data_IF_810438382604
#
_entry.id   IF_810438382604
#
_cell.length_a   1.000
_cell.length_b   1.000
_cell.length_c   1.000
_cell.angle_alpha   90.00
_cell.angle_beta   90.00
_cell.angle_gamma   90.00
#
_symmetry.space_group_name_H-M   'P 1'
#
loop_
_entity.id
_entity.type
_entity.pdbx_description
1 polymer ?
#
# COMPACT_ATOMS: atom_id res chain seq x y z
N UNK A 1 20.31 13.16 14.59
CA UNK A 1 19.60 12.40 13.19
C UNK A 1 18.74 11.71 13.56
N UNK A 2 17.69 11.63 14.69
CA UNK A 2 16.69 11.14 15.04
C UNK A 2 14.91 11.75 14.31
N UNK A 3 15.39 12.94 14.37
CA UNK A 3 13.78 13.54 13.15
C UNK A 3 13.82 13.06 11.84
N UNK A 4 14.98 12.65 11.61
CA UNK A 4 15.03 12.44 9.89
C UNK A 4 14.26 10.86 9.95
N UNK A 5 15.22 9.97 10.93
CA UNK A 5 14.77 8.66 11.36
C UNK A 5 13.05 8.60 11.12
N UNK A 6 12.14 9.51 12.30
CA UNK A 6 11.22 9.76 12.51
C UNK A 6 10.18 10.16 11.20
N UNK A 7 10.19 10.87 10.61
CA UNK A 7 10.03 11.48 9.09
C UNK A 7 9.88 10.45 8.29
N UNK A 8 11.26 9.78 7.89
CA UNK A 8 10.90 8.78 7.14
C UNK A 8 9.69 8.01 7.31
N UNK A 9 10.27 6.77 8.73
CA UNK A 9 8.70 6.12 8.74
C UNK A 9 7.84 6.45 9.06
N UNK A 10 7.31 7.68 9.22
CA UNK A 10 5.96 8.03 9.41
C UNK A 10 5.59 8.02 7.92
N UNK A 11 6.40 8.97 6.83
CA UNK A 11 5.66 8.77 5.99
C UNK A 11 5.64 6.93 5.31
N UNK A 12 6.39 6.49 5.78
CA UNK A 12 6.09 4.62 5.23
C UNK A 12 4.84 4.39 6.05
N UNK A 13 4.67 4.44 7.26
CA UNK A 13 3.32 4.13 7.62
C UNK A 13 2.17 4.61 6.98
N UNK A 14 2.18 6.19 6.77
CA UNK A 14 1.06 6.62 6.10
C UNK A 14 0.88 6.30 5.01
N UNK A 15 1.80 5.33 4.04
CA UNK A 15 2.22 5.02 2.43
C UNK A 15 1.20 3.48 3.06
N UNK A 16 1.53 2.78 4.06
CA UNK A 16 1.32 1.29 4.61
C UNK A 16 0.25 1.27 5.13
N UNK A 17 -0.76 2.51 5.89
CA UNK A 17 -2.00 2.09 5.54
C UNK A 17 -2.95 2.95 4.14
N UNK A 18 -2.24 3.67 3.69
CA UNK A 18 -2.98 3.58 2.18
C UNK A 18 -3.22 2.35 1.33
N UNK A 19 -2.10 1.58 1.13
CA UNK A 19 -2.42 0.20 0.62
C UNK A 19 -3.16 -0.63 1.33
N UNK A 20 -3.12 -0.57 2.75
CA UNK A 20 -3.83 -1.51 3.70
C UNK A 20 -5.66 -0.88 2.76
N UNK A 21 -5.92 0.16 3.23
CA UNK A 21 -6.89 0.96 2.16
C UNK A 21 -7.45 0.59 0.85
N UNK A 22 -6.66 0.93 0.26
CA UNK A 22 -6.73 0.22 -1.30
C UNK A 22 -6.75 -1.20 -1.42
N UNK A 23 -6.42 -2.14 -0.79
CA UNK A 23 -6.03 -3.55 -0.40
C UNK A 23 -7.69 -3.79 -0.32
N UNK A 24 -8.42 -3.22 1.08
CA UNK A 24 -9.38 -3.64 1.73
C UNK A 24 -10.48 -3.38 0.48
N UNK A 25 -10.41 -1.97 0.34
CA UNK A 25 -12.06 -0.94 -1.09
C UNK A 25 -11.65 -2.66 -2.06
N UNK A 26 -10.56 -2.71 -2.66
CA UNK A 26 -10.50 -3.61 -3.99
C UNK A 26 -11.22 -5.16 -3.36
N UNK A 27 -10.92 -5.63 -2.11
CA UNK A 27 -11.48 -6.93 -1.87
C UNK A 27 -13.26 -6.66 -1.44
N UNK A 28 -13.31 -5.44 -0.76
CA UNK A 28 -15.10 -5.10 -0.41
C UNK A 28 -15.82 -5.10 -2.09
N UNK A 29 -15.12 -4.19 -3.03
CA UNK A 29 -15.42 -4.20 -4.41
C UNK A 29 -15.47 -5.52 -5.22
N UNK A 30 -14.44 -6.08 -5.08
CA UNK A 30 -14.53 -7.84 -5.85
C UNK A 30 -15.62 -8.77 -5.48
N UNK A 31 -15.79 -8.89 -3.62
CA UNK A 31 -16.65 -9.59 -3.28
C UNK A 31 -18.47 -9.08 -3.31
N UNK A 32 -18.63 -7.74 -4.37
CA UNK A 32 -19.46 -6.87 -4.22
C UNK A 32 -20.40 -6.58 -3.23
N UNK A 33 -19.38 -6.01 -1.84
CA UNK A 33 -19.67 -5.76 -0.54
C UNK A 33 -19.93 -4.10 -0.57
N UNK A 34 -18.93 -3.65 -1.29
CA UNK A 34 -19.51 -2.23 -2.13
C UNK A 34 -19.65 -1.66 -3.78
N UNK A 35 -20.70 -0.69 -3.99
CA UNK A 35 -21.07 -0.78 -5.21
C UNK A 35 -20.09 0.74 -5.58
N UNK A 36 -19.36 0.68 -6.74
CA UNK A 36 -18.62 1.84 -7.58
C UNK A 36 -18.92 2.92 -8.31
N UNK A 37 -20.60 2.02 -8.47
CA UNK A 37 -21.67 3.58 -8.90
C UNK A 37 -21.91 4.30 -7.78
N UNK A 38 -21.70 4.08 -6.56
CA UNK A 38 -21.69 5.54 -5.56
C UNK A 38 -20.53 6.54 -5.91
N UNK A 39 -20.62 7.55 -6.07
CA UNK A 39 -19.59 8.10 -6.30
C UNK A 39 -18.52 8.59 -5.14
N UNK A 40 -19.14 8.48 -3.86
CA UNK A 40 -18.09 8.59 -2.90
C UNK A 40 -16.89 6.74 -3.37
N UNK A 41 -17.46 6.27 -3.16
CA UNK A 41 -16.97 4.69 -3.02
C UNK A 41 -15.68 5.02 -4.32
N UNK A 42 -16.61 5.90 -5.47
CA UNK A 42 -15.52 5.83 -7.12
C UNK A 42 -14.49 6.77 -6.61
N UNK A 43 -14.48 8.24 -5.52
CA UNK A 43 -13.33 9.18 -5.78
C UNK A 43 -12.75 8.53 -4.58
N UNK A 44 -13.23 7.75 -4.00
CA UNK A 44 -11.98 7.56 -2.72
C UNK A 44 -11.28 6.06 -3.45
N UNK A 45 -11.83 5.56 -4.42
CA UNK A 45 -10.84 4.42 -4.86
C UNK A 45 -10.10 4.47 -5.90
N UNK A 46 -10.43 5.91 -6.96
CA UNK A 46 -9.22 6.38 -7.64
C UNK A 46 -8.64 7.08 -7.21
N UNK A 47 -8.89 7.91 -5.79
CA UNK A 47 -7.82 8.51 -5.22
C UNK A 47 -6.62 7.78 -4.78
N UNK A 48 -6.91 6.46 -3.98
CA UNK A 48 -6.15 5.27 -3.64
C UNK A 48 -5.45 4.44 -4.72
N UNK A 49 -5.86 4.35 -6.03
CA UNK A 49 -5.27 3.55 -6.81
C UNK A 49 -4.57 4.66 -7.27
N UNK A 50 -4.49 5.93 -7.53
CA UNK A 50 -3.61 6.79 -8.18
C UNK A 50 -2.69 6.81 -7.25
N UNK A 51 -2.97 6.89 -6.06
CA UNK A 51 -1.39 6.61 -4.95
C UNK A 51 -1.19 5.22 -4.61
N UNK A 52 -1.42 4.37 -4.94
CA UNK A 52 -0.72 3.20 -5.06
C UNK A 52 -0.19 2.71 -5.92
N UNK A 53 -0.81 2.92 -7.75
CA UNK A 53 -0.15 2.17 -8.69
C UNK A 53 1.05 2.29 -9.57
N UNK A 54 1.44 3.48 -8.80
CA UNK A 54 3.41 3.77 -9.30
C UNK A 54 3.84 2.36 -8.35
N UNK A 55 3.75 2.09 -7.74
CA UNK A 55 4.40 1.21 -6.72
C UNK A 55 3.53 -0.64 -6.66
N UNK A 56 2.35 -0.48 -7.11
CA UNK A 56 1.87 -1.62 -6.85
C UNK A 56 2.07 -2.23 -8.84
N UNK A 57 1.96 -1.52 -9.20
CA UNK A 57 2.40 -1.37 -10.87
C UNK A 57 2.91 -2.83 -11.28
N UNK A 58 4.55 -2.33 -11.02
CA UNK A 58 5.72 -3.36 -11.25
C UNK A 58 5.83 -4.37 -10.84
N UNK A 59 5.10 -4.77 -9.28
CA UNK A 59 5.19 -6.24 -8.71
C UNK A 59 3.83 -6.82 -9.06
N UNK A 60 2.54 -6.50 -9.55
CA UNK A 60 1.67 -7.10 -10.29
C UNK A 60 2.01 -7.64 -11.93
N UNK A 61 2.70 -7.09 -12.31
CA UNK A 61 3.43 -7.21 -13.40
C UNK A 61 4.61 -8.94 -13.30
N UNK A 62 4.80 -8.69 -12.38
CA UNK A 62 6.06 -9.85 -11.60
C UNK A 62 5.62 -11.10 -11.30
N UNK A 63 4.08 -10.59 -10.63
CA UNK A 63 3.16 -11.81 -10.27
C UNK A 63 2.39 -12.33 -11.15
N UNK A 64 2.34 -14.00 -10.92
CA UNK A 64 1.43 -14.42 -11.92
C UNK A 64 -0.03 -14.02 -11.72
N UNK A 65 -0.92 -14.13 -12.35
CA UNK A 65 -2.30 -13.70 -12.32
C UNK A 65 -3.24 -14.57 -11.17
N UNK A 66 -3.75 -13.96 -10.18
CA UNK A 66 -3.83 -14.76 -8.95
C UNK A 66 -5.60 -15.26 -8.96
N UNK A 67 -6.11 -14.89 -10.28
CA UNK A 67 -7.79 -15.34 -10.32
C UNK A 67 -8.36 -13.89 -10.18
N UNK A 68 -7.93 -13.14 -10.31
CA UNK A 68 -8.84 -11.55 -9.80
C UNK A 68 -8.75 -10.81 -8.56
N UNK A 69 -7.78 -11.69 -7.63
CA UNK A 69 -7.46 -11.14 -6.41
C UNK A 69 -6.01 -10.42 -6.63
N UNK A 70 -5.76 -9.88 -5.79
CA UNK A 70 -4.63 -8.55 -6.35
C UNK A 70 -3.45 -8.59 -4.99
N UNK A 71 -2.82 -9.83 -5.11
CA UNK A 71 -2.08 -9.69 -4.05
C UNK A 71 -0.61 -9.17 -4.01
N UNK A 72 -0.65 -8.28 -4.68
CA UNK A 72 0.59 -7.06 -4.96
C UNK A 72 0.96 -5.98 -3.93
N UNK A 73 -0.06 -5.63 -3.31
CA UNK A 73 -0.15 -4.60 -2.07
C UNK A 73 0.56 -5.80 -0.78
N UNK A 74 0.46 -6.99 -0.17
CA UNK A 74 1.07 -7.82 0.56
C UNK A 74 2.65 -7.96 0.33
N UNK A 75 2.71 -8.12 -1.01
CA UNK A 75 4.21 -7.76 -1.39
C UNK A 75 5.08 -6.69 -1.27
N UNK A 76 4.42 -5.23 -1.26
CA UNK A 76 4.57 -4.25 -0.77
C UNK A 76 4.83 -4.18 0.27
N UNK A 77 3.71 -4.33 1.45
CA UNK A 77 3.50 -4.07 2.80
C UNK A 77 4.70 -4.84 3.61
N UNK A 78 4.85 -6.07 3.01
CA UNK A 78 6.53 -6.81 3.49
C UNK A 78 7.53 -6.02 3.43
N UNK A 79 7.79 -5.33 1.91
CA UNK A 79 8.62 -4.66 1.86
C UNK A 79 9.03 -3.27 2.09
N UNK A 80 7.61 -2.66 2.84
CA UNK A 80 7.59 -1.30 3.74
C UNK A 80 8.40 -2.10 5.02
N UNK A 81 8.02 -2.94 5.75
CA UNK A 81 7.83 -3.48 7.13
C UNK A 81 9.33 -4.02 7.22
N UNK A 82 10.09 -4.36 6.17
CA UNK A 82 11.76 -4.78 5.80
C UNK A 82 12.06 -3.32 5.66
N UNK A 83 12.17 -2.61 5.32
CA UNK A 83 12.63 -1.38 4.89
C UNK A 83 12.42 -0.35 6.14
N UNK A 84 11.69 -0.13 7.07
CA UNK A 84 11.31 0.12 8.21
C UNK A 84 12.36 -0.84 9.34
N UNK A 85 12.63 -2.33 9.41
CA UNK A 85 13.12 -3.04 10.08
C UNK A 85 14.91 -2.45 10.32
N UNK A 86 15.14 -2.70 8.45
CA UNK A 86 16.49 -2.41 8.25
C UNK A 86 16.60 -0.84 8.38
N UNK A 87 16.15 0.32 8.44
CA UNK A 87 16.03 1.77 8.98
C UNK A 87 16.59 1.31 10.18
N UNK A 88 15.52 0.92 10.94
CA UNK A 88 15.34 0.67 12.60
C UNK A 88 16.99 0.15 13.12
N UNK A 89 17.81 -0.84 12.57
CA UNK A 89 18.36 -1.62 12.60
C UNK A 89 20.36 -1.05 12.39
N UNK A 90 20.34 0.11 11.43
CA UNK A 90 21.02 0.33 10.75
C UNK A 90 20.74 2.20 11.05
N UNK A 91 20.28 2.55 11.29
CA UNK A 91 19.96 4.26 11.53
C UNK A 91 21.21 4.99 12.67
N UNK A 92 21.98 5.27 12.22
CA UNK A 92 22.71 6.29 13.47
C UNK A 92 22.42 7.24 14.22
N UNK A 93 22.66 6.15 15.55
CA UNK A 93 22.06 7.20 16.77
C UNK A 93 22.71 8.15 17.43
N UNK A 94 24.09 7.87 16.96
CA UNK A 94 24.77 9.66 17.04
C UNK A 94 24.19 10.38 17.82
#
# INVERSE_FOLDING_TARGET
MIALYVLINTILDLFFWVLILSAVLSWLVAFNVVNTRNRAVYLIGDALHRLTEPVLRPIRNVLPNMGGLDLSPIVVLLGISFVQNLLAQYWPRF
#
